data_IF_826800528129
#
_entry.id   IF_826800528129
#
_cell.length_a   1.000
_cell.length_b   1.000
_cell.length_c   1.000
_cell.angle_alpha   90.00
_cell.angle_beta   90.00
_cell.angle_gamma   90.00
#
_symmetry.space_group_name_H-M   'P 1'
#
loop_
_entity.id
_entity.type
_entity.pdbx_description
1 polymer ?
#
# COMPACT_ATOMS: atom_id res chain seq x y z
N UNK A 1 -10.80 -8.14 40.46
CA UNK A 1 -11.69 -7.68 39.77
C UNK A 1 -11.57 -9.48 38.82
N UNK A 2 -13.03 -10.28 38.83
CA UNK A 2 -12.70 -11.04 38.03
C UNK A 2 -13.54 -11.80 37.01
N UNK A 3 -12.64 -11.78 36.08
CA UNK A 3 -13.47 -12.11 34.28
C UNK A 3 -14.72 -13.14 34.28
N UNK A 4 -15.27 -13.10 33.82
CA UNK A 4 -16.62 -13.82 33.71
C UNK A 4 -16.74 -14.91 31.93
N UNK A 5 -16.72 -15.25 32.11
CA UNK A 5 -17.11 -16.05 30.08
C UNK A 5 -18.44 -15.07 30.06
N UNK A 6 -17.97 -14.58 28.74
CA UNK A 6 -19.30 -13.95 28.08
C UNK A 6 -19.81 -14.71 27.08
N UNK A 7 -21.13 -15.52 27.11
CA UNK A 7 -21.64 -16.32 26.39
C UNK A 7 -22.37 -15.67 25.01
N UNK A 8 -22.73 -14.57 24.72
CA UNK A 8 -22.76 -13.87 23.58
C UNK A 8 -21.56 -13.97 22.73
N UNK A 9 -21.43 -14.48 21.73
CA UNK A 9 -19.82 -14.24 21.22
C UNK A 9 -20.82 -13.33 19.93
N UNK A 10 -21.83 -12.86 19.59
CA UNK A 10 -21.93 -12.03 18.88
C UNK A 10 -21.29 -10.65 19.22
N UNK A 11 -21.35 -10.25 20.35
CA UNK A 11 -20.22 -9.07 20.62
C UNK A 11 -19.19 -8.95 20.06
N UNK A 12 -18.14 -9.97 19.19
CA UNK A 12 -16.92 -9.98 18.91
C UNK A 12 -17.31 -10.19 17.39
N UNK A 13 -18.65 -10.19 16.53
CA UNK A 13 -18.65 -10.04 14.99
C UNK A 13 -18.12 -8.81 14.27
N UNK A 14 -18.13 -7.36 15.04
CA UNK A 14 -17.53 -6.12 14.31
C UNK A 14 -16.14 -6.62 13.85
N UNK A 15 -15.79 -7.43 14.82
CA UNK A 15 -13.96 -7.63 14.26
C UNK A 15 -13.96 -8.72 13.80
N UNK A 16 -14.24 -9.73 14.15
CA UNK A 16 -14.56 -10.87 13.02
C UNK A 16 -15.47 -11.09 11.51
N UNK A 17 -16.05 -10.04 11.44
CA UNK A 17 -16.82 -9.93 10.15
C UNK A 17 -15.46 -8.80 9.59
N UNK A 18 -15.10 -8.31 9.85
CA UNK A 18 -13.95 -7.23 9.33
C UNK A 18 -13.48 -7.83 8.03
N UNK A 19 -13.39 -6.95 6.69
CA UNK A 19 -12.52 -6.89 6.08
C UNK A 19 -11.19 -6.95 5.97
N UNK A 20 -11.22 -6.29 6.88
CA UNK A 20 -9.35 -6.53 7.71
C UNK A 20 -8.99 -7.65 8.08
N UNK A 21 -7.74 -7.49 8.45
CA UNK A 21 -6.83 -8.77 8.75
C UNK A 21 -7.49 -8.64 10.26
N UNK A 22 -7.77 -9.64 10.83
CA UNK A 22 -8.19 -9.80 12.04
C UNK A 22 -6.88 -9.71 13.69
N UNK A 23 -5.67 -10.08 13.01
CA UNK A 23 -4.88 -9.96 14.22
C UNK A 23 -4.30 -7.79 14.49
N UNK A 24 -4.53 -7.47 13.15
CA UNK A 24 -4.60 -6.04 13.08
C UNK A 24 -5.71 -5.33 13.25
N UNK A 25 -6.72 -5.87 13.71
CA UNK A 25 -8.12 -5.04 13.97
C UNK A 25 -8.33 -5.46 15.46
N UNK A 26 -7.84 -6.48 15.92
CA UNK A 26 -7.69 -6.95 17.49
C UNK A 26 -6.90 -5.96 18.38
N UNK A 27 -5.47 -5.82 17.21
CA UNK A 27 -4.38 -5.17 18.38
C UNK A 27 -5.02 -3.52 17.97
N UNK A 28 -5.15 -3.29 16.52
CA UNK A 28 -4.82 -1.78 16.67
C UNK A 28 -6.01 -1.13 15.96
N UNK A 29 -7.07 -1.42 15.70
CA UNK A 29 -8.46 -1.21 15.14
C UNK A 29 -7.73 -1.26 13.28
N UNK A 30 -8.91 -0.57 12.46
CA UNK A 30 -8.77 -0.68 11.34
C UNK A 30 -8.08 0.69 10.77
N UNK A 31 -7.30 0.72 9.89
CA UNK A 31 -6.33 1.62 9.41
C UNK A 31 -7.27 2.89 8.93
N UNK A 32 -8.79 2.43 8.20
CA UNK A 32 -10.05 3.75 8.02
C UNK A 32 -10.92 3.33 8.86
N UNK A 33 -11.69 4.10 8.31
CA UNK A 33 -13.15 4.37 8.99
C UNK A 33 -13.59 3.44 7.82
N UNK A 34 -15.21 2.46 8.55
CA UNK A 34 -15.63 1.75 7.84
C UNK A 34 -16.30 2.65 6.18
N UNK A 35 -16.84 3.54 5.87
CA UNK A 35 -16.84 3.79 5.11
C UNK A 35 -16.05 4.10 3.77
N UNK A 36 -14.54 3.69 4.33
CA UNK A 36 -13.22 4.18 3.17
C UNK A 36 -13.37 2.48 2.80
N UNK A 37 -12.90 1.60 4.19
CA UNK A 37 -13.10 -0.22 3.73
C UNK A 37 -13.97 -0.31 2.67
N UNK A 38 -15.04 0.24 3.00
CA UNK A 38 -16.99 -0.81 2.28
C UNK A 38 -17.04 0.29 1.14
N UNK A 39 -16.25 0.95 0.45
CA UNK A 39 -16.24 1.78 -0.33
C UNK A 39 -15.65 1.05 -1.60
N UNK A 40 -15.84 1.92 -2.74
CA UNK A 40 -15.39 1.41 -4.23
C UNK A 40 -14.26 1.17 -4.45
N UNK A 41 -13.56 -0.57 -4.60
CA UNK A 41 -12.62 -0.85 -4.83
C UNK A 41 -11.84 -1.32 -6.39
N UNK A 42 -10.76 -1.06 -6.35
CA UNK A 42 -10.25 -1.29 -8.27
C UNK A 42 -9.90 -2.62 -7.79
N UNK A 43 -10.77 -3.47 -8.77
CA UNK A 43 -10.35 -4.84 -8.40
C UNK A 43 -9.15 -5.27 -9.09
N UNK A 44 -8.48 -5.97 -9.21
CA UNK A 44 -7.30 -6.15 -9.98
C UNK A 44 -7.29 -8.25 -10.18
N UNK A 45 -7.72 -8.39 -10.90
CA UNK A 45 -7.39 -10.03 -11.59
C UNK A 45 -8.17 -11.18 -10.38
N UNK A 46 -9.26 -10.77 -9.76
CA UNK A 46 -9.95 -11.54 -8.54
C UNK A 46 -9.33 -11.57 -7.07
N UNK A 47 -8.06 -11.47 -7.01
CA UNK A 47 -7.15 -11.67 -6.00
C UNK A 47 -6.29 -10.35 -5.22
N UNK A 48 -6.87 -9.13 -6.01
CA UNK A 48 -6.66 -7.90 -5.12
C UNK A 48 -7.10 -7.11 -5.43
N UNK A 49 -7.75 -6.26 -4.38
CA UNK A 49 -8.68 -4.52 -4.38
C UNK A 49 -7.69 -4.01 -3.28
N UNK A 50 -7.71 -2.64 -4.52
CA UNK A 50 -7.25 -1.19 -4.13
C UNK A 50 -8.43 -0.30 -3.81
N UNK A 51 -7.95 0.77 -2.88
CA UNK A 51 -8.60 1.81 -2.34
C UNK A 51 -7.77 3.08 -3.67
N UNK A 52 -8.80 3.46 -3.85
CA UNK A 52 -7.87 4.66 -4.98
C UNK A 52 -7.94 5.90 -4.58
N UNK A 53 -6.80 6.94 -4.44
CA UNK A 53 -6.96 8.08 -3.94
C UNK A 53 -6.21 8.58 -5.04
N UNK A 54 -6.58 10.45 -4.59
CA UNK A 54 -6.32 11.34 -5.60
C UNK A 54 -6.13 12.49 -4.75
N UNK A 55 -5.16 13.41 -4.87
CA UNK A 55 -4.70 14.33 -4.43
C UNK A 55 -3.48 14.75 -5.03
N UNK A 56 -2.30 15.87 -4.29
CA UNK A 56 -1.31 16.00 -4.38
C UNK A 56 0.23 15.19 -4.60
N UNK A 57 0.95 15.45 -5.28
CA UNK A 57 2.06 14.08 -5.50
C UNK A 57 2.87 14.35 -3.68
N UNK A 58 3.12 15.53 -2.82
CA UNK A 58 3.42 15.76 -2.03
C UNK A 58 2.65 14.87 -0.92
N UNK A 59 1.62 14.57 -0.87
CA UNK A 59 0.75 14.02 0.16
C UNK A 59 0.55 12.13 0.07
N UNK A 60 1.46 11.71 -1.07
CA UNK A 60 2.01 10.12 -1.21
C UNK A 60 2.76 9.93 0.04
N UNK A 61 1.90 8.97 0.86
CA UNK A 61 1.95 8.26 2.08
C UNK A 61 1.30 9.01 3.04
N UNK A 62 0.47 9.76 2.51
CA UNK A 62 -0.36 10.81 4.06
C UNK A 62 -1.93 10.48 3.17
N UNK A 63 -2.31 9.31 3.93
CA UNK A 63 -3.36 8.81 3.32
C UNK A 63 -4.47 8.89 4.57
N UNK A 64 -4.27 9.62 5.18
CA UNK A 64 -5.09 9.90 6.71
C UNK A 64 -6.03 8.92 7.50
N UNK A 65 -4.64 7.60 7.87
CA UNK A 65 -4.78 6.71 8.29
C UNK A 65 -5.17 6.89 9.80
N UNK A 66 -6.09 6.09 10.72
CA UNK A 66 -5.98 6.09 11.88
C UNK A 66 -5.07 6.03 12.48
N UNK A 67 -4.74 6.62 13.53
CA UNK A 67 -3.62 6.09 14.48
C UNK A 67 -3.75 5.14 15.21
N UNK A 68 -2.41 4.38 15.63
CA UNK A 68 -2.08 3.19 15.96
C UNK A 68 -2.81 3.32 17.47
N UNK A 69 -2.25 4.60 18.06
CA UNK A 69 -2.78 4.99 19.42
C UNK A 69 -3.03 6.52 19.66
N UNK A 70 -2.86 7.41 20.85
CA UNK A 70 -3.35 8.77 21.00
C UNK A 70 -1.94 9.35 20.21
N UNK A 71 -0.92 8.77 20.51
CA UNK A 71 0.55 9.00 20.18
C UNK A 71 1.07 8.93 19.00
N UNK A 72 0.95 7.75 18.75
CA UNK A 72 1.47 6.88 17.65
C UNK A 72 0.75 6.72 15.97
N UNK A 73 1.15 7.54 14.88
CA UNK A 73 0.91 7.59 13.88
C UNK A 73 1.14 6.35 13.07
N UNK A 74 -0.11 5.92 12.39
CA UNK A 74 0.31 4.71 11.85
C UNK A 74 0.74 4.36 10.03
N UNK A 75 1.86 4.11 10.24
CA UNK A 75 2.54 4.39 9.09
C UNK A 75 2.21 3.07 8.00
N UNK A 76 1.53 3.37 7.42
CA UNK A 76 1.09 2.56 5.70
C UNK A 76 2.05 2.03 4.81
N UNK A 77 2.24 1.23 3.80
CA UNK A 77 3.21 0.79 2.92
C UNK A 77 2.81 2.09 2.00
N UNK A 78 3.57 2.20 0.75
CA UNK A 78 3.76 3.45 -0.42
C UNK A 78 2.32 2.93 -0.88
N UNK A 79 2.02 3.62 -2.04
CA UNK A 79 0.55 3.13 -3.10
C UNK A 79 1.03 2.03 -3.78
N UNK A 80 0.74 0.98 -4.02
CA UNK A 80 1.44 -0.12 -5.34
C UNK A 80 1.30 0.19 -6.15
N UNK A 81 0.12 1.53 -6.80
CA UNK A 81 0.44 2.12 -8.49
C UNK A 81 0.14 3.75 -7.89
N UNK A 82 1.05 4.74 -8.28
CA UNK A 82 0.95 5.72 -8.47
C UNK A 82 1.15 6.66 -10.01
N UNK A 83 0.39 7.38 -10.31
CA UNK A 83 0.59 8.31 -11.50
C UNK A 83 -0.31 9.27 -12.03
N UNK A 84 0.51 10.59 -12.56
CA UNK A 84 -0.20 12.02 -12.98
C UNK A 84 -1.13 11.88 -13.08
N UNK A 85 -1.76 12.75 -13.07
CA UNK A 85 -3.43 12.96 -13.87
C UNK A 85 -3.22 12.91 -15.53
N UNK A 86 -2.12 13.17 -16.35
CA UNK A 86 -2.29 12.46 -17.61
C UNK A 86 -2.06 11.58 -17.82
N UNK A 87 -1.60 10.53 -17.32
CA UNK A 87 -1.48 9.50 -17.40
C UNK A 87 -0.11 8.72 -17.83
N UNK A 88 0.90 9.89 -17.97
CA UNK A 88 2.19 9.85 -18.60
C UNK A 88 3.68 8.83 -18.13
N UNK A 89 3.01 8.56 -17.18
CA UNK A 89 4.22 7.40 -16.57
C UNK A 89 3.19 6.88 -14.99
N UNK A 90 3.62 5.84 -14.78
CA UNK A 90 3.66 5.86 -13.34
C UNK A 90 4.28 4.53 -12.53
N UNK A 91 4.64 4.57 -11.10
CA UNK A 91 5.40 3.96 -10.46
C UNK A 91 4.65 2.79 -9.94
N UNK A 92 4.87 1.57 -9.41
CA UNK A 92 4.62 0.45 -9.13
C UNK A 92 5.46 0.06 -7.72
N UNK A 93 5.17 -0.46 -7.13
CA UNK A 93 5.73 -0.42 -5.81
C UNK A 93 5.41 -2.10 -4.86
N UNK A 94 6.02 -2.50 -5.14
CA UNK A 94 6.41 -4.57 -4.43
C UNK A 94 6.69 -4.40 -3.13
N UNK A 95 5.82 -5.24 -2.39
CA UNK A 95 5.78 -5.19 -1.17
C UNK A 95 7.17 -5.62 -0.54
N UNK A 96 7.69 -6.60 -1.48
CA UNK A 96 8.82 -7.32 -1.17
C UNK A 96 10.33 -7.08 -1.44
N UNK A 97 10.29 -5.64 -2.27
CA UNK A 97 11.58 -5.04 -3.02
C UNK A 97 12.07 -4.26 -2.61
N UNK A 98 13.35 -3.88 -2.36
CA UNK A 98 14.18 -2.85 -2.05
C UNK A 98 13.96 -1.85 -3.25
N UNK A 99 13.57 -2.34 -4.27
CA UNK A 99 13.33 -1.35 -5.43
C UNK A 99 12.03 -1.01 -5.90
N UNK A 100 11.88 -0.20 -6.84
CA UNK A 100 10.51 0.54 -7.33
C UNK A 100 10.25 0.31 -8.95
N UNK A 101 9.55 0.02 -9.91
CA UNK A 101 9.32 0.41 -11.30
C UNK A 101 8.54 1.42 -11.55
N UNK A 102 9.23 2.51 -12.57
CA UNK A 102 8.73 3.08 -13.32
C UNK A 102 8.42 2.85 -14.56
N UNK A 103 7.50 3.01 -14.86
CA UNK A 103 6.65 2.33 -16.67
C UNK A 103 6.41 3.96 -17.01
N UNK A 104 6.58 4.24 -18.44
CA UNK A 104 6.24 5.25 -19.00
C UNK A 104 7.59 5.34 -20.72
N UNK A 105 7.42 6.48 -21.10
CA UNK A 105 8.24 6.55 -22.61
C UNK A 105 9.71 6.31 -22.41
N UNK A 106 10.57 5.85 -23.68
CA UNK A 106 11.63 6.01 -23.66
C UNK A 106 12.44 7.32 -23.11
N UNK A 107 12.09 8.09 -23.49
CA UNK A 107 12.21 9.24 -23.20
C UNK A 107 12.75 9.71 -21.52
N UNK A 108 11.12 9.29 -20.65
CA UNK A 108 11.58 9.63 -19.68
C UNK A 108 12.52 8.25 -18.71
N UNK A 109 12.25 6.98 -19.52
CA UNK A 109 13.65 5.89 -19.45
C UNK A 109 15.00 6.30 -19.07
N UNK A 110 15.37 7.21 -20.57
CA UNK A 110 16.55 7.65 -20.40
C UNK A 110 17.15 8.64 -19.59
N UNK A 111 16.11 9.78 -19.13
CA UNK A 111 16.20 10.39 -18.39
C UNK A 111 16.32 10.21 -16.68
N UNK A 112 15.24 9.31 -16.64
CA UNK A 112 15.42 8.12 -15.14
C UNK A 112 17.07 7.64 -14.86
N UNK A 113 17.43 6.80 -16.38
CA UNK A 113 19.39 6.44 -16.15
C UNK A 113 19.65 7.41 -16.15
N UNK A 114 19.62 8.56 -16.47
CA UNK A 114 20.77 9.68 -16.40
C UNK A 114 20.78 10.43 -15.36
N UNK A 115 19.68 10.68 -14.43
CA UNK A 115 19.42 11.04 -12.94
C UNK A 115 19.87 10.12 -12.22
N UNK A 116 19.59 8.97 -12.15
CA UNK A 116 20.18 8.29 -11.00
C UNK A 116 21.26 6.82 -11.42
N UNK A 117 21.75 7.39 -12.25
CA UNK A 117 23.30 6.49 -12.71
C UNK A 117 23.28 4.64 -12.52
N UNK A 118 23.83 4.16 -11.90
CA UNK A 118 23.97 2.96 -11.41
C UNK A 118 23.29 2.85 -10.56
N UNK A 119 21.80 3.49 -10.00
CA UNK A 119 20.97 2.89 -9.27
C UNK A 119 19.76 2.80 -10.12
N UNK A 120 20.09 2.72 -11.45
CA UNK A 120 18.43 2.71 -12.04
C UNK A 120 19.14 1.82 -13.22
N UNK A 121 18.11 0.80 -13.20
CA UNK A 121 18.50 0.03 -14.96
C UNK A 121 17.16 0.27 -15.38
N UNK A 122 17.37 -0.46 -16.53
CA UNK A 122 16.36 -0.33 -17.92
C UNK A 122 16.07 -1.91 -17.63
N UNK A 123 14.76 -2.10 -17.24
CA UNK A 123 13.94 -3.47 -17.32
C UNK A 123 12.63 -3.54 -18.58
N UNK A 124 12.57 -5.00 -19.48
CA UNK A 124 11.66 -4.73 -19.99
C UNK A 124 10.79 -6.24 -19.23
N UNK A 125 9.26 -5.77 -20.02
CA UNK A 125 8.47 -6.45 -19.19
C UNK A 125 8.70 -8.66 -19.20
N UNK A 126 8.32 -8.39 -18.07
CA UNK A 126 8.48 -10.59 -17.62
C UNK A 126 9.79 -10.41 -17.63
N UNK A 127 10.69 -9.26 -17.57
CA UNK A 127 12.10 -9.34 -16.76
C UNK A 127 12.42 -8.77 -15.35
N UNK A 128 13.01 -9.84 -14.16
CA UNK A 128 12.91 -9.23 -13.10
C UNK A 128 14.78 -8.26 -13.00
N UNK A 129 15.00 -7.14 -12.87
CA UNK A 129 15.96 -6.53 -12.28
C UNK A 129 16.75 -7.24 -12.04
N UNK A 130 18.24 -6.61 -11.67
CA UNK A 130 19.31 -7.77 -11.45
C UNK A 130 19.79 -7.05 -9.60
N UNK A 131 18.23 -7.18 -8.66
CA UNK A 131 18.72 -6.96 -7.30
C UNK A 131 19.31 -7.69 -7.18
N UNK A 132 20.94 -7.00 -6.58
CA UNK A 132 21.89 -8.16 -5.72
C UNK A 132 21.39 -6.91 -4.51
N UNK A 133 20.54 -7.75 -3.63
CA UNK A 133 20.31 -7.41 -2.21
C UNK A 133 21.78 -7.37 -1.92
N UNK A 134 22.15 -6.45 -1.27
CA UNK A 134 23.53 -6.19 -0.58
C UNK A 134 23.49 -6.64 0.74
N UNK A 135 23.35 -8.26 1.15
CA UNK A 135 23.27 -8.39 2.62
C UNK A 135 23.99 -7.47 3.30
N UNK A 136 23.92 -6.95 4.59
CA UNK A 136 24.43 -5.97 4.93
C UNK A 136 23.85 -6.79 6.55
#
# INVERSE_FOLDING_TARGET
MTLRPEPDTSQADWFVDATSDWQQTATFGPAFDDDILSGPKVNHHDARHYLLFRGPASNVGQWGANPIDVNTPRALAPASVTWPQDRAWFIAADVDEESMCVGGSAALAQALLAAFGPNAERVTFGQTGDSKATER
#
